data_IF_281034521848
#
_entry.id   IF_281034521848
#
_cell.length_a   1.000
_cell.length_b   1.000
_cell.length_c   1.000
_cell.angle_alpha   90.00
_cell.angle_beta   90.00
_cell.angle_gamma   90.00
#
_symmetry.space_group_name_H-M   'P 1'
#
loop_
_entity.id
_entity.type
_entity.pdbx_description
1 polymer ?
#
# COMPACT_ATOMS: atom_id res chain seq x y z
N UNK A 1 -30.39 -10.89 -21.14
CA UNK A 1 -30.07 -10.53 -19.61
C UNK A 1 -29.16 -9.13 -19.62
N UNK A 2 -29.16 -8.40 -18.46
CA UNK A 2 -28.59 -7.51 -18.80
C UNK A 2 -27.35 -8.20 -17.55
N UNK A 3 -26.42 -7.83 -18.01
CA UNK A 3 -25.05 -8.08 -17.11
C UNK A 3 -24.91 -6.60 -16.38
N UNK A 4 -24.59 -7.08 -14.98
CA UNK A 4 -24.43 -5.94 -13.98
C UNK A 4 -22.77 -5.66 -13.82
N UNK A 5 -22.80 -4.48 -13.77
CA UNK A 5 -21.24 -4.34 -13.28
C UNK A 5 -21.45 -4.76 -11.65
N UNK A 6 -19.95 -5.26 -11.46
CA UNK A 6 -20.04 -5.45 -9.89
C UNK A 6 -19.80 -4.33 -9.25
N UNK A 7 -20.20 -3.82 -8.21
CA UNK A 7 -20.83 -2.55 -8.07
C UNK A 7 -19.50 -2.27 -6.98
N UNK A 8 -18.72 -2.92 -6.49
CA UNK A 8 -17.23 -2.59 -5.74
C UNK A 8 -15.98 -3.09 -6.45
N UNK A 9 -15.86 -3.20 -8.03
CA UNK A 9 -15.10 -3.51 -8.52
C UNK A 9 -14.30 -1.86 -8.45
N UNK A 10 -15.09 -1.05 -8.96
CA UNK A 10 -14.25 0.47 -9.23
C UNK A 10 -13.99 1.04 -7.85
N UNK A 11 -14.55 0.58 -6.75
CA UNK A 11 -13.97 0.82 -5.29
C UNK A 11 -13.10 0.48 -4.71
N UNK A 12 -12.77 -0.78 -5.05
CA UNK A 12 -11.20 -1.74 -5.01
C UNK A 12 -10.35 -1.25 -6.08
N UNK A 13 -10.67 -1.26 -7.28
CA UNK A 13 -9.40 -0.26 -7.48
C UNK A 13 -8.84 0.82 -7.33
N UNK A 14 -10.18 1.74 -7.37
CA UNK A 14 -9.42 3.39 -6.76
C UNK A 14 -9.43 2.90 -5.24
N UNK A 15 -9.33 2.20 -4.69
CA UNK A 15 -8.68 1.99 -3.02
C UNK A 15 -7.64 1.85 -3.12
N UNK A 16 -7.22 0.88 -4.18
CA UNK A 16 -5.66 0.12 -4.03
C UNK A 16 -4.85 1.01 -4.81
N UNK A 17 -5.38 1.85 -5.57
CA UNK A 17 -4.37 3.01 -6.09
C UNK A 17 -4.32 4.26 -4.91
N UNK A 18 -5.65 4.38 -4.34
CA UNK A 18 -5.16 5.35 -3.03
C UNK A 18 -4.39 4.83 -2.19
N UNK A 19 -4.44 3.32 -1.89
CA UNK A 19 -3.16 2.53 -0.92
C UNK A 19 -1.97 3.05 -1.29
N UNK A 20 -1.74 2.87 -1.72
CA UNK A 20 -0.25 3.39 -2.89
C UNK A 20 0.20 4.49 -2.39
N UNK A 21 -0.81 5.61 -2.82
CA UNK A 21 -0.55 7.28 -2.32
C UNK A 21 -0.48 7.49 -1.31
N UNK A 22 -1.39 6.64 -0.05
CA UNK A 22 -1.68 7.65 1.18
C UNK A 22 -0.48 6.52 1.92
N UNK A 23 0.31 6.13 1.36
CA UNK A 23 1.31 5.31 2.05
C UNK A 23 2.74 5.65 1.82
N UNK A 24 3.25 6.83 1.25
CA UNK A 24 4.29 7.35 0.79
C UNK A 24 4.04 8.57 1.71
N UNK A 25 3.37 9.30 1.73
CA UNK A 25 2.76 10.40 2.75
C UNK A 25 2.13 10.58 3.83
N UNK A 26 1.61 9.98 4.78
CA UNK A 26 0.83 9.26 5.95
C UNK A 26 1.16 8.18 6.42
N UNK A 27 1.39 6.85 5.93
CA UNK A 27 1.87 5.95 6.40
C UNK A 27 0.54 5.23 6.87
N UNK A 28 -0.90 5.67 6.57
CA UNK A 28 -2.17 4.69 6.80
C UNK A 28 -2.49 3.86 5.43
N UNK A 29 -1.54 3.91 4.41
CA UNK A 29 -1.66 2.86 3.50
C UNK A 29 -2.12 1.60 3.64
N UNK A 30 -1.45 1.08 4.47
CA UNK A 30 -1.73 -0.38 5.18
C UNK A 30 -2.97 -0.66 5.27
N UNK A 31 -3.66 0.66 6.11
CA UNK A 31 -5.00 0.48 6.34
C UNK A 31 -5.94 0.48 5.50
N UNK A 32 -6.00 1.16 4.84
CA UNK A 32 -6.37 0.93 2.80
C UNK A 32 -6.40 -0.15 2.01
N UNK A 33 -5.21 -0.47 2.24
CA UNK A 33 -4.58 -2.00 1.24
C UNK A 33 -5.54 -3.43 2.23
N UNK A 34 -5.83 -3.11 3.55
CA UNK A 34 -6.32 -3.84 4.28
C UNK A 34 -7.88 -4.17 3.59
N UNK A 35 -8.27 -3.16 3.86
CA UNK A 35 -10.02 -2.72 4.02
C UNK A 35 -10.64 -3.19 2.24
N UNK A 36 -9.41 -2.75 1.23
CA UNK A 36 -9.87 -3.08 -0.24
C UNK A 36 -9.47 -4.82 -0.05
N UNK A 37 -8.84 -5.25 0.18
CA UNK A 37 -8.61 -6.50 0.10
C UNK A 37 -9.79 -7.50 0.75
N UNK A 38 -10.61 -6.94 1.53
CA UNK A 38 -11.62 -7.29 2.70
C UNK A 38 -12.70 -7.27 1.30
N UNK A 39 -12.75 -6.26 1.10
CA UNK A 39 -14.02 -6.14 -0.01
C UNK A 39 -13.88 -6.88 -1.28
N UNK A 40 -12.60 -6.49 -2.19
CA UNK A 40 -12.43 -7.90 -3.25
C UNK A 40 -12.93 -9.06 -2.40
N UNK A 41 -12.38 -9.65 -1.54
CA UNK A 41 -12.87 -10.94 -0.95
C UNK A 41 -14.59 -11.42 -0.80
N UNK A 42 -14.83 -10.02 -0.45
CA UNK A 42 -16.46 -10.05 -0.61
C UNK A 42 -17.49 -10.04 -1.31
N UNK A 43 -16.62 -9.20 -2.55
CA UNK A 43 -17.50 -9.21 -4.09
C UNK A 43 -17.04 -10.72 -5.21
N UNK A 44 -15.71 -10.88 -4.67
CA UNK A 44 -15.67 -12.69 -5.07
C UNK A 44 -16.36 -13.68 -4.65
N UNK A 45 -16.88 -13.46 -3.78
CA UNK A 45 -17.91 -14.61 -2.99
C UNK A 45 -19.42 -14.40 -3.89
N UNK A 46 -19.47 -12.93 -3.96
CA UNK A 46 -20.92 -12.80 -5.06
C UNK A 46 -20.76 -12.74 -6.02
N UNK A 47 -19.90 -13.32 -6.66
CA UNK A 47 -18.94 -13.77 -8.10
C UNK A 47 -19.51 -14.99 -8.61
N UNK A 48 -19.08 -15.32 -7.47
CA UNK A 48 -19.07 -17.09 -7.42
C UNK A 48 -20.23 -17.45 -7.34
N UNK A 49 -21.39 -16.80 -6.76
CA UNK A 49 -22.68 -17.36 -6.32
C UNK A 49 -24.01 -16.84 -7.74
N UNK A 50 -23.11 -15.96 -8.55
CA UNK A 50 -24.00 -15.30 -9.98
C UNK A 50 -23.00 -15.12 -10.82
N UNK A 51 -22.33 -16.14 -11.54
CA UNK A 51 -20.98 -15.31 -12.61
C UNK A 51 -21.67 -15.19 -14.05
N UNK A 52 -22.66 -15.44 -14.17
CA UNK A 52 -23.72 -15.25 -15.32
C UNK A 52 -24.37 -13.45 -14.91
N UNK A 53 -24.09 -12.71 -14.23
CA UNK A 53 -25.15 -11.65 -13.85
C UNK A 53 -23.49 -10.71 -13.68
N UNK A 54 -22.57 -10.82 -13.91
CA UNK A 54 -21.44 -10.31 -13.41
C UNK A 54 -20.72 -9.61 -14.59
N UNK A 55 -20.30 -8.68 -15.28
CA UNK A 55 -19.38 -8.49 -16.11
C UNK A 55 -18.23 -7.39 -15.11
N UNK A 56 -17.01 -7.21 -15.17
CA UNK A 56 -15.77 -6.31 -14.63
C UNK A 56 -15.21 -7.51 -13.86
N UNK A 57 -14.77 -8.86 -13.70
CA UNK A 57 -14.34 -9.66 -12.93
C UNK A 57 -13.17 -9.65 -12.87
N UNK A 58 -12.50 -8.91 -14.05
CA UNK A 58 -10.90 -8.36 -13.85
C UNK A 58 -10.03 -6.91 -13.74
N UNK A 59 -11.31 -6.35 -13.45
CA UNK A 59 -11.11 -5.23 -12.80
C UNK A 59 -11.16 -5.23 -10.67
N UNK A 60 -11.89 -6.26 -10.68
CA UNK A 60 -11.96 -6.95 -9.41
C UNK A 60 -10.34 -7.58 -8.88
N UNK A 61 -10.09 -8.57 -9.82
CA UNK A 61 -8.59 -8.85 -9.69
C UNK A 61 -7.66 -7.74 -10.02
N UNK A 62 -7.49 -6.91 -10.79
CA UNK A 62 -6.73 -6.13 -10.75
C UNK A 62 -6.23 -5.26 -9.36
N UNK A 63 -7.54 -4.79 -9.00
CA UNK A 63 -7.59 -3.69 -7.54
C UNK A 63 -7.11 -4.90 -6.62
N UNK A 64 -7.26 -6.02 -6.77
CA UNK A 64 -7.28 -6.84 -5.45
C UNK A 64 -5.33 -7.17 -5.72
N UNK A 65 -4.76 -7.42 -6.66
CA UNK A 65 -3.48 -7.64 -7.28
C UNK A 65 -2.69 -6.30 -6.71
N UNK A 66 -3.09 -5.00 -6.83
CA UNK A 66 -2.63 -3.49 -6.52
C UNK A 66 -2.58 -3.61 -4.90
N UNK A 67 -4.04 -4.15 -4.45
CA UNK A 67 -3.94 -4.30 -2.70
C UNK A 67 -2.84 -4.63 -2.11
N UNK A 68 -2.30 -5.79 -2.67
CA UNK A 68 -1.33 -7.10 -2.38
C UNK A 68 0.07 -5.97 -2.62
N UNK A 69 0.21 -5.71 -3.72
CA UNK A 69 1.21 -5.00 -4.27
C UNK A 69 1.70 -3.89 -3.18
N UNK A 70 0.27 -3.02 -3.06
CA UNK A 70 0.56 -2.06 -1.57
C UNK A 70 1.07 -2.41 -0.36
N UNK A 71 0.42 -3.07 0.26
CA UNK A 71 0.90 -3.65 1.47
C UNK A 71 2.19 -3.93 1.70
N UNK A 72 2.46 -4.82 0.43
CA UNK A 72 4.12 -5.48 0.13
C UNK A 72 4.93 -4.50 0.25
N UNK A 73 4.80 -3.05 -0.73
CA UNK A 73 5.62 -2.25 -0.48
C UNK A 73 5.40 -1.09 0.09
N UNK A 74 4.57 -1.14 1.67
CA UNK A 74 4.42 -0.21 2.63
C UNK A 74 5.46 -1.06 3.74
N UNK A 75 4.99 -2.36 3.58
CA UNK A 75 6.19 -3.42 4.68
C UNK A 75 7.42 -3.00 4.57
N UNK A 76 7.87 -3.20 3.18
CA UNK A 76 9.32 -2.77 2.79
C UNK A 76 9.71 -1.49 3.19
N UNK A 77 8.74 -0.46 2.84
CA UNK A 77 9.06 0.70 2.97
C UNK A 77 9.25 1.07 5.03
N UNK A 78 8.56 0.55 5.70
CA UNK A 78 8.43 0.48 7.28
C UNK A 78 10.13 -0.74 7.54
N UNK A 79 10.35 -1.66 7.07
CA UNK A 79 11.54 -2.37 7.07
C UNK A 79 13.30 -1.02 6.62
N UNK A 80 12.77 -0.09 5.56
CA UNK A 80 13.47 0.41 4.81
C UNK A 80 13.99 1.63 6.02
N UNK A 81 12.95 2.23 6.85
CA UNK A 81 12.91 3.42 7.50
C UNK A 81 13.23 2.69 8.91
N UNK A 82 13.35 1.53 9.74
CA UNK A 82 13.79 0.52 10.32
C UNK A 82 15.48 0.80 10.44
N UNK A 83 15.88 -0.23 8.98
CA UNK A 83 17.02 -0.52 8.84
C UNK A 83 17.69 1.24 8.71
N UNK A 84 17.31 2.10 8.07
CA UNK A 84 18.17 3.65 8.17
C UNK A 84 17.74 3.75 9.56
N UNK A 85 16.98 3.75 10.25
CA UNK A 85 17.35 4.26 11.65
C UNK A 85 18.38 3.05 12.79
N UNK A 86 18.43 2.08 12.19
CA UNK A 86 19.53 0.80 12.79
C UNK A 86 20.72 1.47 12.92
N UNK A 87 20.84 2.43 10.98
CA UNK A 87 22.54 2.10 10.34
C UNK A 87 22.79 4.23 10.93
N UNK A 88 21.65 4.91 10.57
CA UNK A 88 22.01 6.25 10.97
C UNK A 88 21.71 6.79 12.22
N UNK A 89 21.10 6.05 12.62
CA UNK A 89 20.57 5.81 14.44
C UNK A 89 19.91 7.26 14.64
N UNK A 90 18.61 7.05 15.24
CA UNK A 90 18.03 7.91 15.71
C UNK A 90 18.00 9.04 16.07
N UNK A 91 19.41 9.28 16.99
CA UNK A 91 20.19 10.39 17.37
C UNK A 91 20.58 11.18 16.67
N UNK A 92 20.91 11.10 14.97
CA UNK A 92 21.33 11.91 13.83
C UNK A 92 19.97 11.93 13.12
N UNK A 93 18.66 11.45 13.33
CA UNK A 93 17.93 12.24 12.56
C UNK A 93 16.92 13.04 14.05
N UNK A 94 17.76 13.36 15.22
CA UNK A 94 17.17 14.22 15.97
C UNK A 94 18.21 15.05 16.18
N UNK A 95 19.25 15.07 15.91
CA UNK A 95 20.21 15.86 16.20
C UNK A 95 21.35 16.94 15.26
N UNK A 96 20.96 17.74 14.60
CA UNK A 96 21.36 18.42 13.22
C UNK A 96 22.86 18.86 13.94
N UNK A 97 23.49 18.66 14.52
CA UNK A 97 24.75 18.88 15.31
C UNK A 97 25.27 17.23 14.87
N UNK A 98 25.17 16.57 15.06
CA UNK A 98 25.46 15.40 15.25
C UNK A 98 25.37 14.75 13.75
N UNK A 99 24.51 14.91 12.81
CA UNK A 99 24.35 14.48 11.51
C UNK A 99 25.82 15.46 10.60
N UNK A 100 26.06 16.60 10.87
CA UNK A 100 26.75 17.78 10.75
C UNK A 100 28.55 16.76 10.80
N UNK A 101 28.54 16.42 12.47
CA UNK A 101 29.86 15.84 12.80
C UNK A 101 29.91 14.70 12.47
N UNK A 102 29.13 13.93 11.76
CA UNK A 102 29.45 12.31 11.05
C UNK A 102 29.71 12.82 9.56
N UNK A 103 28.77 13.85 9.17
CA UNK A 103 28.91 14.07 7.89
C UNK A 103 30.39 15.05 7.74
N UNK A 104 31.23 15.07 8.80
CA UNK A 104 32.08 16.43 8.76
C UNK A 104 33.30 15.02 8.91
N UNK A 105 33.08 13.96 9.86
CA UNK A 105 34.44 12.90 9.48
C UNK A 105 34.16 12.01 8.11
N UNK A 106 33.09 11.98 7.60
CA UNK A 106 33.00 11.43 6.10
C UNK A 106 33.68 12.13 4.76
N UNK A 107 33.91 13.37 5.61
CA UNK A 107 33.95 14.19 4.34
C UNK A 107 35.21 15.33 4.66
N UNK A 108 36.01 14.72 5.91
CA UNK A 108 37.26 15.60 5.93
C UNK A 108 38.53 14.17 6.42
N UNK A 109 39.34 14.41 7.07
CA UNK A 109 40.59 14.80 6.88
C UNK A 109 40.39 15.52 8.13
#
# INVERSE_FOLDING_TARGET
MEQNKLPNATAVLVLGIFSILTCCCYGIGLVFGVIALFLAASDLKLYRNAPERFHNYNNLNVGRILSIIGIVLSALMILMIIWMINVVGMDALGNEDLMRERMQDYLGK
#
